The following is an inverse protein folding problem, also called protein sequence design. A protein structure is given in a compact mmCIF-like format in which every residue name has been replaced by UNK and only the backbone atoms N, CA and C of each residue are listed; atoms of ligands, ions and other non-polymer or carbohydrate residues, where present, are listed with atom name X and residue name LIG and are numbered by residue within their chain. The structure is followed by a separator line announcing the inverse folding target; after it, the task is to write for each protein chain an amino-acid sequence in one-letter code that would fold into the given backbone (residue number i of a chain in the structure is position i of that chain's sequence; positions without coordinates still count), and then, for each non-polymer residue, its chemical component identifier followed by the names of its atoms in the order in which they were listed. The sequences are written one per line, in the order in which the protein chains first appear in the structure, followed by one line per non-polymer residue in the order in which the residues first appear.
data_IF_689084451502
#
_entry.id   IF_689084451502
#
_cell.length_a   1.000
_cell.length_b   1.000
_cell.length_c   1.000
_cell.angle_alpha   90.00
_cell.angle_beta   90.00
_cell.angle_gamma   90.00
#
_symmetry.space_group_name_H-M   'P 1'
#
loop_
_entity.id
_entity.type
_entity.pdbx_description
1 polymer ?
#
# COMPACT_ATOMS: atom_id res chain seq x y z
N UNK A 1 13.32 25.02 -18.73
CA UNK A 1 13.50 25.79 -17.39
C UNK A 1 12.43 25.04 -16.20
N UNK A 2 11.67 25.18 -16.19
CA UNK A 2 10.44 24.87 -15.80
C UNK A 2 10.12 23.08 -15.92
N UNK A 3 9.82 22.79 -17.23
CA UNK A 3 10.13 21.38 -16.87
C UNK A 3 11.15 20.30 -16.49
N UNK A 4 12.31 21.47 -16.78
CA UNK A 4 13.53 20.60 -16.12
C UNK A 4 13.73 20.67 -14.56
N UNK A 5 12.74 21.26 -14.04
CA UNK A 5 12.75 21.24 -12.58
C UNK A 5 12.17 20.32 -11.87
N UNK A 6 11.12 19.76 -13.10
CA UNK A 6 10.48 18.65 -12.34
C UNK A 6 10.74 17.06 -13.11
N UNK A 7 11.97 17.05 -13.33
CA UNK A 7 12.63 15.82 -14.02
C UNK A 7 12.38 14.62 -12.73
N UNK A 8 12.22 13.76 -12.68
CA UNK A 8 12.41 12.80 -11.65
C UNK A 8 13.73 12.09 -12.08
N UNK A 9 14.67 12.29 -12.64
CA UNK A 9 15.38 11.66 -13.11
C UNK A 9 16.67 12.07 -11.56
N UNK A 10 17.29 11.84 -10.59
CA UNK A 10 18.00 12.28 -9.58
C UNK A 10 19.06 12.82 -10.57
N UNK A 11 20.00 12.58 -11.68
CA UNK A 11 20.46 13.38 -12.48
C UNK A 11 20.52 14.30 -13.55
N UNK A 12 19.26 14.51 -13.54
CA UNK A 12 18.91 15.52 -14.56
C UNK A 12 18.13 16.71 -14.11
N UNK A 13 17.08 16.23 -13.27
CA UNK A 13 16.08 16.94 -12.52
C UNK A 13 16.89 18.24 -11.51
N UNK A 14 16.34 19.60 -12.07
CA UNK A 14 16.99 20.81 -11.47
C UNK A 14 16.61 20.59 -9.94
N UNK A 15 15.59 20.12 -9.54
CA UNK A 15 15.27 19.84 -8.16
C UNK A 15 16.48 18.95 -7.36
N UNK A 16 16.52 17.94 -8.18
CA UNK A 16 17.58 17.44 -7.40
C UNK A 16 19.10 17.46 -7.27
N UNK A 17 19.18 18.24 -7.95
CA UNK A 17 20.76 19.45 -8.25
C UNK A 17 20.99 20.11 -7.22
N UNK A 18 19.70 21.11 -6.78
CA UNK A 18 19.58 21.72 -5.72
C UNK A 18 19.44 21.28 -4.50
N UNK A 19 19.13 19.99 -4.35
CA UNK A 19 18.79 18.92 -3.47
C UNK A 19 20.26 18.88 -2.96
N UNK A 20 21.31 18.36 -3.94
CA UNK A 20 22.62 17.54 -3.20
C UNK A 20 23.15 18.68 -3.18
N UNK A 21 23.20 20.13 -3.39
CA UNK A 21 23.92 21.37 -2.89
C UNK A 21 23.21 22.05 -1.84
N UNK A 22 22.49 21.24 -1.04
CA UNK A 22 21.91 21.65 0.30
C UNK A 22 21.08 22.85 0.10
N UNK A 23 20.65 23.06 -1.02
CA UNK A 23 19.58 24.31 -0.96
C UNK A 23 18.01 23.88 -1.20
N UNK A 24 17.97 23.07 -0.59
CA UNK A 24 16.49 22.37 -0.43
C UNK A 24 15.91 22.21 0.98
N UNK A 25 15.48 22.64 1.54
CA UNK A 25 15.05 21.89 3.10
C UNK A 25 14.25 20.28 2.69
N UNK A 26 14.01 19.40 3.31
CA UNK A 26 13.31 18.42 3.79
C UNK A 26 12.87 17.74 4.54
N UNK A 27 11.30 17.77 4.69
CA UNK A 27 11.08 16.83 5.64
C UNK A 27 10.81 15.53 6.11
N UNK A 28 11.53 15.07 4.99
CA UNK A 28 11.70 12.95 5.23
C UNK A 28 13.10 13.07 4.76
N UNK A 29 13.75 11.76 5.45
CA UNK A 29 15.12 11.47 4.93
C UNK A 29 14.94 10.50 3.56
N UNK A 30 15.96 10.03 3.07
CA UNK A 30 16.07 8.89 2.35
C UNK A 30 15.25 7.49 2.53
N UNK A 31 15.60 7.39 3.66
CA UNK A 31 15.12 5.88 4.26
C UNK A 31 13.78 5.98 4.37
N UNK A 32 13.10 6.29 4.88
CA UNK A 32 11.69 7.07 5.23
C UNK A 32 10.84 6.90 3.75
N UNK A 33 11.71 7.26 2.52
CA UNK A 33 10.95 7.44 1.52
C UNK A 33 11.01 6.25 0.60
N UNK A 34 12.68 5.32 1.04
CA UNK A 34 12.46 4.33 0.30
C UNK A 34 11.62 3.32 0.86
N UNK A 35 11.27 3.01 2.48
CA UNK A 35 10.24 2.43 3.01
C UNK A 35 8.83 2.89 2.32
N UNK A 36 8.90 3.79 2.28
CA UNK A 36 7.43 4.45 1.52
C UNK A 36 6.91 3.54 0.26
N UNK A 37 8.16 3.03 -0.31
CA UNK A 37 7.68 2.82 -1.88
C UNK A 37 6.95 1.25 -1.65
N UNK A 38 7.43 0.45 -0.19
CA UNK A 38 6.66 -1.01 -0.10
C UNK A 38 5.82 -0.83 1.02
N UNK A 39 5.86 -0.39 2.00
CA UNK A 39 4.82 -0.10 3.14
C UNK A 39 4.06 0.63 2.88
N UNK A 40 2.61 0.64 3.24
CA UNK A 40 1.81 1.37 3.40
C UNK A 40 1.42 2.24 4.40
N UNK A 41 0.89 2.98 4.64
CA UNK A 41 0.41 4.01 6.14
C UNK A 41 0.05 3.10 6.82
N UNK A 42 0.24 3.18 7.93
CA UNK A 42 -0.48 2.39 9.00
C UNK A 42 -1.92 2.65 9.35
N UNK A 43 -2.25 3.90 9.16
CA UNK A 43 -3.99 4.52 10.02
C UNK A 43 -5.00 4.99 8.86
N UNK A 44 -4.65 4.31 8.04
CA UNK A 44 -5.56 4.30 6.38
C UNK A 44 -5.96 2.79 6.06
N UNK A 45 -7.37 2.75 5.74
CA UNK A 45 -7.86 1.82 4.43
C UNK A 45 -6.44 0.75 3.60
N UNK A 46 -5.41 1.98 3.55
CA UNK A 46 -4.01 1.43 2.58
C UNK A 46 -3.36 0.60 3.00
N UNK A 47 -3.23 0.71 4.08
CA UNK A 47 -3.10 -0.46 5.30
C UNK A 47 -3.16 -2.22 5.03
N UNK A 48 -4.71 -1.93 4.88
CA UNK A 48 -5.38 -3.50 4.51
C UNK A 48 -4.89 -3.85 3.16
N UNK A 49 -4.81 -2.96 2.42
CA UNK A 49 -4.77 -3.47 0.76
C UNK A 49 -3.27 -3.33 0.77
N UNK A 50 -2.48 -2.93 0.95
CA UNK A 50 -0.69 -3.17 0.83
C UNK A 50 -0.37 -3.91 1.54
N UNK A 51 -0.90 -4.02 2.89
CA UNK A 51 -0.66 -5.91 3.44
C UNK A 51 -1.21 -7.20 2.68
N UNK A 52 -2.58 -7.02 1.99
CA UNK A 52 -3.19 -7.56 1.45
C UNK A 52 -2.23 -8.00 0.09
N UNK A 53 -2.47 -7.09 -0.82
CA UNK A 53 -1.02 -7.29 -2.47
C UNK A 53 0.37 -7.58 -1.86
N UNK A 54 0.98 -7.23 -0.30
CA UNK A 54 1.90 -8.53 -0.07
C UNK A 54 1.95 -9.47 0.14
N UNK A 55 1.07 -9.78 0.98
CA UNK A 55 0.92 -11.06 1.99
C UNK A 55 0.36 -12.35 0.91
N UNK A 56 -0.76 -11.90 -0.01
CA UNK A 56 -1.19 -12.67 -0.83
C UNK A 56 -1.26 -12.48 -2.22
N UNK A 57 -0.47 -11.73 -3.12
CA UNK A 57 -0.45 -11.82 -4.22
C UNK A 57 -0.98 -12.47 -5.51
N UNK A 58 -1.02 -13.84 -4.54
CA UNK A 58 -1.52 -14.82 -5.95
C UNK A 58 -2.85 -15.20 -5.95
N UNK A 59 -3.50 -14.34 -5.06
CA UNK A 59 -4.51 -14.83 -4.17
C UNK A 59 -5.63 -13.43 -4.52
N UNK A 60 -5.30 -12.08 -5.47
CA UNK A 60 -5.97 -11.29 -5.54
C UNK A 60 -6.16 -11.13 -7.09
N UNK A 61 -7.53 -11.36 -7.23
CA UNK A 61 -7.30 -11.08 -8.71
C UNK A 61 -7.71 -9.06 -9.18
N UNK A 62 -7.94 -8.19 -8.14
CA UNK A 62 -8.22 -7.07 -8.36
C UNK A 62 -7.96 -6.02 -7.23
N UNK A 63 -7.47 -5.00 -7.16
CA UNK A 63 -7.67 -4.24 -5.81
C UNK A 63 -8.12 -2.31 -6.56
N UNK A 64 -8.76 -1.66 -5.74
CA UNK A 64 -9.60 -0.51 -5.92
C UNK A 64 -9.30 0.23 -4.32
N UNK A 65 -9.73 1.84 -4.50
CA UNK A 65 -9.33 2.30 -2.70
C UNK A 65 -10.93 1.97 -2.54
N UNK A 66 -11.80 1.22 -2.90
CA UNK A 66 -13.28 0.80 -2.33
C UNK A 66 -12.76 -0.40 -2.24
N UNK A 67 -12.28 -1.59 -2.74
CA UNK A 67 -12.08 -2.89 -2.60
C UNK A 67 -10.85 -3.68 -3.01
N UNK A 68 -10.73 -5.09 -2.36
CA UNK A 68 -10.14 -5.50 -2.56
C UNK A 68 -10.73 -6.92 -3.13
N UNK A 69 -10.29 -7.41 -4.31
CA UNK A 69 -11.12 -8.57 -4.64
C UNK A 69 -10.30 -9.95 -4.69
N UNK A 70 -10.81 -10.77 -3.73
CA UNK A 70 -9.72 -12.48 -3.81
C UNK A 70 -10.30 -13.11 -5.20
N UNK A 71 -9.34 -14.02 -5.12
CA UNK A 71 -9.57 -15.36 -6.17
C UNK A 71 -9.27 -16.69 -5.31
N UNK A 72 -10.38 -16.97 -4.46
CA UNK A 72 -10.16 -17.96 -3.39
C UNK A 72 -10.24 -19.68 -4.01
N UNK A 73 -9.73 -20.14 -3.37
CA UNK A 73 -9.93 -21.44 -3.50
C UNK A 73 -11.29 -22.32 -2.57
N UNK A 74 -11.86 -22.89 -3.85
CA UNK A 74 -13.08 -23.85 -2.91
C UNK A 74 -14.41 -22.23 -3.07
N UNK A 75 -13.78 -21.01 -3.59
CA UNK A 75 -15.27 -20.53 -3.76
C UNK A 75 -15.64 -20.43 -5.55
N UNK A 76 -16.48 -20.57 -6.66
CA UNK A 76 -16.49 -20.38 -7.40
C UNK A 76 -16.77 -19.03 -8.15
N UNK A 77 -16.95 -17.99 -7.33
CA UNK A 77 -16.63 -16.46 -7.98
C UNK A 77 -15.87 -15.88 -7.15
N UNK A 78 -14.99 -14.82 -7.68
CA UNK A 78 -14.52 -13.63 -7.19
C UNK A 78 -15.05 -13.11 -5.67
N UNK A 79 -14.26 -13.13 -4.60
CA UNK A 79 -14.72 -12.56 -3.46
C UNK A 79 -14.49 -11.19 -3.55
N UNK A 80 -15.44 -10.45 -3.12
CA UNK A 80 -15.09 -8.68 -3.01
C UNK A 80 -14.79 -8.64 -1.46
N UNK A 81 -13.90 -7.84 -1.04
CA UNK A 81 -13.91 -7.45 0.03
C UNK A 81 -13.78 -5.66 0.30
N UNK A 82 -15.13 -4.96 0.47
CA UNK A 82 -15.16 -3.17 0.52
C UNK A 82 -14.34 -2.80 1.56
N UNK A 83 -13.83 -1.56 1.07
CA UNK A 83 -12.52 -1.17 1.86
C UNK A 83 -13.27 1.01 1.80
N UNK A 84 -15.04 0.69 1.95
CA UNK A 84 -15.29 2.27 1.97
C UNK A 84 -15.01 3.27 2.66
N UNK A 85 -14.55 2.48 4.05
CA UNK A 85 -14.86 3.80 4.92
C UNK A 85 -12.97 4.32 4.88
N UNK A 86 -12.55 5.22 4.78
CA UNK A 86 -11.11 5.66 4.45
C UNK A 86 -10.29 4.85 5.94
N UNK A 87 -10.62 5.06 6.92
CA UNK A 87 -10.60 4.89 8.58
C UNK A 87 -10.33 3.53 9.68
N UNK A 88 -11.24 2.80 8.75
CA UNK A 88 -11.08 1.54 8.41
C UNK A 88 -10.48 0.47 7.91
N UNK A 89 -9.71 -0.75 8.06
CA UNK A 89 -8.74 -1.51 7.72
C UNK A 89 -7.10 -0.85 7.87
N UNK A 90 -7.15 0.11 9.54
CA UNK A 90 -5.93 0.57 9.73
C UNK A 90 -4.88 -1.18 10.33
N UNK A 91 -3.99 -0.78 10.71
CA UNK A 91 -2.83 -1.24 11.21
C UNK A 91 -3.46 -2.14 12.76
N UNK A 92 -4.07 -0.88 13.59
CA UNK A 92 -4.90 -1.28 14.62
C UNK A 92 -6.42 -1.71 14.76
N UNK A 93 -6.70 -1.97 13.34
CA UNK A 93 -7.90 -2.61 13.03
C UNK A 93 -7.82 -4.37 12.60
N UNK A 94 -7.19 -4.11 11.95
CA UNK A 94 -6.47 -5.76 10.86
C UNK A 94 -5.18 -6.07 10.97
N UNK A 95 -4.17 -5.27 11.62
CA UNK A 95 -2.87 -5.91 11.79
C UNK A 95 -2.56 -7.30 12.20
N UNK A 96 -2.91 -7.57 13.82
CA UNK A 96 -2.94 -8.80 14.07
C UNK A 96 -3.35 -9.60 13.14
N UNK A 97 -4.74 -9.80 12.98
CA UNK A 97 -5.80 -10.02 11.85
C UNK A 97 -4.82 -10.82 10.65
N UNK A 98 -4.30 -10.01 9.84
CA UNK A 98 -3.45 -10.53 8.47
C UNK A 98 -2.29 -11.20 9.22
N UNK A 99 -1.57 -10.68 10.66
CA UNK A 99 -0.47 -11.40 10.67
C UNK A 99 -0.88 -12.72 11.00
N UNK A 100 -1.72 -13.16 11.57
CA UNK A 100 -2.25 -14.76 12.58
C UNK A 100 -3.45 -14.99 11.07
N UNK A 101 -3.69 -14.97 9.76
CA UNK A 101 -3.81 -15.51 8.80
C UNK A 101 -2.92 -15.83 8.00
N UNK A 102 -2.31 -17.21 7.68
CA UNK A 102 -1.49 -17.50 7.04
C UNK A 102 -1.91 -17.84 5.16
N UNK A 103 -3.61 -17.39 4.92
CA UNK A 103 -3.79 -17.33 3.70
C UNK A 103 -4.83 -16.73 3.46
N UNK A 104 -5.04 -16.11 2.32
CA UNK A 104 -6.11 -15.08 2.08
C UNK A 104 -7.57 -15.66 2.04
N UNK A 105 -7.56 -17.03 2.15
CA UNK A 105 -9.04 -17.75 2.60
C UNK A 105 -9.09 -17.57 4.33
N UNK A 106 -7.99 -17.60 4.63
CA UNK A 106 -7.89 -17.42 6.10
C UNK A 106 -8.85 -16.05 6.97
N UNK A 107 -7.83 -15.18 5.74
CA UNK A 107 -8.22 -13.82 5.93
C UNK A 107 -9.75 -13.22 5.68
N UNK A 108 -10.17 -13.91 4.94
CA UNK A 108 -11.41 -13.54 4.25
C UNK A 108 -12.65 -14.28 5.32
N UNK A 109 -12.58 -15.57 5.58
CA UNK A 109 -13.47 -16.30 6.51
C UNK A 109 -13.46 -15.38 7.78
N UNK A 110 -12.25 -14.83 7.79
CA UNK A 110 -12.47 -13.97 9.41
C UNK A 110 -13.33 -13.02 9.27
N UNK A 111 -12.90 -12.12 7.97
CA UNK A 111 -14.05 -11.01 7.82
C UNK A 111 -15.29 -11.06 7.89
N UNK A 112 -15.35 -12.28 7.40
CA UNK A 112 -16.54 -12.12 7.10
C UNK A 112 -17.25 -13.56 8.04
N UNK A 113 -17.09 -13.50 9.16
CA UNK A 113 -17.96 -14.21 10.42
C UNK A 113 -18.77 -12.69 10.92
#
# INVERSE_FOLDING_TARGET
IDLQYADLRPEKGLYHRLLRLGRMERLLDDASVTAAMHEPPDDTRAYFRGRCLDKYPDSIAAASWDSVIFDLPGHDSLQRVPTIDPRRGTKAHVGELIDNSDTALALFSALTR
#
